data_IF_350668516079
#
_entry.id   IF_350668516079
#
_cell.length_a   1.000
_cell.length_b   1.000
_cell.length_c   1.000
_cell.angle_alpha   90.00
_cell.angle_beta   90.00
_cell.angle_gamma   90.00
#
_symmetry.space_group_name_H-M   'P 1'
#
loop_
_entity.id
_entity.type
_entity.pdbx_description
1 polymer ?
#
# COMPACT_ATOMS: atom_id res chain seq x y z
N UNK A 1 19.07 -1.03 13.70
CA UNK A 1 20.34 -0.66 13.93
C UNK A 1 21.67 -2.02 13.79
N UNK A 2 21.38 -3.07 13.63
CA UNK A 2 22.09 -4.49 13.46
C UNK A 2 22.39 -4.04 11.86
N UNK A 3 21.74 -4.07 11.07
CA UNK A 3 21.93 -3.66 9.28
C UNK A 3 23.10 -2.29 9.24
N UNK A 4 23.07 -1.58 9.51
CA UNK A 4 23.82 0.04 9.75
C UNK A 4 24.88 -0.84 10.34
N UNK A 5 25.58 -1.54 11.27
CA UNK A 5 26.43 -2.29 11.53
C UNK A 5 27.33 -2.97 10.55
N UNK A 6 26.07 -3.95 10.33
CA UNK A 6 26.94 -5.01 8.96
C UNK A 6 27.27 -4.36 7.81
N UNK A 7 26.43 -3.49 7.37
CA UNK A 7 27.14 -2.73 6.37
C UNK A 7 28.51 -2.08 6.44
N UNK A 8 28.78 -1.55 7.54
CA UNK A 8 30.42 -0.68 8.05
C UNK A 8 31.25 -2.31 8.12
N UNK A 9 30.96 -3.12 8.53
CA UNK A 9 31.59 -4.44 8.57
C UNK A 9 31.94 -4.56 7.19
N UNK A 10 30.81 -4.68 6.16
CA UNK A 10 31.09 -5.60 5.05
C UNK A 10 32.42 -4.41 4.42
N UNK A 11 31.86 -3.28 4.44
CA UNK A 11 32.70 -1.98 3.66
C UNK A 11 34.16 -2.06 4.02
N UNK A 12 34.33 -2.16 5.53
CA UNK A 12 35.33 -2.86 6.00
C UNK A 12 36.15 -3.86 5.56
N UNK A 13 35.81 -4.94 5.62
CA UNK A 13 36.17 -6.05 5.01
C UNK A 13 36.61 -6.07 3.55
N UNK A 14 35.73 -5.62 2.38
CA UNK A 14 36.24 -5.22 1.18
C UNK A 14 37.08 -4.15 1.15
N UNK A 15 37.81 -3.15 1.81
CA UNK A 15 38.42 -2.20 1.46
C UNK A 15 39.89 -2.80 2.27
N UNK A 16 40.13 -4.26 2.79
CA UNK A 16 40.70 -5.11 3.09
C UNK A 16 40.97 -6.05 2.16
N UNK A 17 40.41 -6.90 1.34
CA UNK A 17 40.29 -7.61 0.63
C UNK A 17 40.01 -9.10 1.07
N UNK A 18 38.72 -8.57 1.91
CA UNK A 18 38.59 -10.09 2.67
C UNK A 18 37.19 -10.67 2.01
N UNK A 19 37.40 -10.90 0.77
CA UNK A 19 36.14 -11.02 0.30
C UNK A 19 35.45 -12.64 0.53
N UNK A 20 35.99 -13.46 1.19
CA UNK A 20 35.43 -14.66 1.47
C UNK A 20 34.80 -14.57 2.77
N UNK A 21 34.56 -13.09 3.55
CA UNK A 21 34.30 -13.10 4.88
C UNK A 21 33.26 -11.78 4.53
N UNK A 22 32.99 -11.37 3.50
CA UNK A 22 32.01 -10.58 3.03
C UNK A 22 31.03 -11.34 2.66
N UNK A 23 30.88 -12.49 1.69
CA UNK A 23 30.25 -13.58 1.08
C UNK A 23 29.40 -14.04 2.33
N UNK A 24 30.42 -14.39 3.44
CA UNK A 24 30.04 -15.44 4.21
C UNK A 24 28.61 -14.54 5.30
N UNK A 25 28.92 -13.07 5.11
CA UNK A 25 28.13 -12.32 5.92
C UNK A 25 27.01 -12.12 5.26
N UNK A 26 27.14 -11.07 4.09
CA UNK A 26 25.96 -11.46 3.21
C UNK A 26 25.26 -12.81 3.14
N UNK A 27 25.73 -13.80 3.06
CA UNK A 27 24.98 -15.24 3.02
C UNK A 27 23.79 -15.64 4.40
N UNK A 28 24.87 -15.21 5.68
CA UNK A 28 23.99 -14.88 7.32
C UNK A 28 23.20 -14.30 7.05
N UNK A 29 23.34 -13.23 6.62
CA UNK A 29 22.45 -11.90 6.89
C UNK A 29 21.51 -11.75 5.89
N UNK A 30 21.32 -12.26 4.80
CA UNK A 30 20.42 -12.38 3.81
C UNK A 30 19.37 -11.69 3.87
N UNK A 31 18.50 -12.06 5.14
CA UNK A 31 17.30 -11.28 4.83
C UNK A 31 17.44 -10.08 5.48
N UNK A 32 18.21 -9.59 6.07
CA UNK A 32 18.40 -8.18 6.50
C UNK A 32 18.28 -7.03 5.49
N UNK A 33 17.28 -6.12 5.58
CA UNK A 33 16.86 -5.52 4.91
C UNK A 33 18.19 -4.38 4.41
N UNK A 34 18.77 -4.09 5.03
CA UNK A 34 20.23 -3.45 4.87
C UNK A 34 20.93 -4.17 3.86
N UNK A 35 21.35 -5.15 4.40
CA UNK A 35 22.41 -6.24 3.58
C UNK A 35 21.51 -6.84 2.26
N UNK A 36 20.00 -7.10 1.90
CA UNK A 36 19.29 -6.41 0.39
C UNK A 36 19.56 -5.76 -0.14
N UNK A 37 19.39 -4.51 0.46
CA UNK A 37 19.73 -3.16 -0.10
C UNK A 37 21.16 -2.69 -0.51
N UNK A 38 22.15 -3.23 0.18
CA UNK A 38 23.28 -2.94 -0.33
C UNK A 38 23.82 -3.84 -0.97
N UNK A 39 23.41 -5.37 -1.36
CA UNK A 39 23.71 -6.19 -2.50
C UNK A 39 23.28 -5.68 -3.79
N UNK A 40 21.68 -5.21 -3.90
CA UNK A 40 21.10 -4.40 -4.57
C UNK A 40 22.16 -3.26 -5.36
N UNK A 41 22.41 -2.21 -4.88
CA UNK A 41 23.21 -1.28 -4.81
C UNK A 41 24.74 -1.77 -5.74
N UNK A 42 25.29 -2.52 -5.18
CA UNK A 42 26.50 -3.37 -5.77
C UNK A 42 26.50 -3.63 -7.13
N UNK A 43 25.14 -4.33 -7.15
CA UNK A 43 25.18 -5.11 -8.69
C UNK A 43 24.28 -3.98 -9.47
N UNK A 44 23.54 -2.90 -9.32
CA UNK A 44 23.86 -1.59 -9.97
C UNK A 44 25.07 -1.06 -10.34
N UNK A 45 26.36 -0.86 -9.35
CA UNK A 45 27.24 -0.16 -8.96
C UNK A 45 27.84 -0.93 -10.53
N UNK A 46 28.09 -2.50 -10.43
CA UNK A 46 28.41 -2.98 -11.28
C UNK A 46 27.78 -3.34 -12.54
N UNK A 47 26.92 -2.37 -13.26
CA UNK A 47 25.91 -2.82 -14.23
C UNK A 47 24.88 -4.11 -14.58
N UNK A 48 24.92 -4.81 -13.37
CA UNK A 48 24.57 -6.18 -13.44
C UNK A 48 22.86 -5.98 -13.21
N UNK A 49 22.28 -4.91 -13.88
CA UNK A 49 20.97 -4.89 -13.80
C UNK A 49 20.22 -6.03 -13.83
N UNK A 50 20.42 -6.91 -14.53
CA UNK A 50 19.51 -7.98 -14.66
C UNK A 50 19.30 -8.85 -13.09
N UNK A 51 21.00 -9.11 -12.72
CA UNK A 51 20.75 -9.68 -11.55
C UNK A 51 20.33 -8.96 -10.30
N UNK A 52 20.41 -7.37 -10.38
CA UNK A 52 19.88 -6.38 -9.48
C UNK A 52 18.21 -7.00 -9.72
N UNK A 53 17.65 -6.82 -10.93
CA UNK A 53 16.05 -6.99 -10.64
C UNK A 53 15.63 -8.31 -9.88
N UNK A 54 16.51 -9.28 -10.13
CA UNK A 54 15.99 -11.03 -10.12
C UNK A 54 16.12 -10.56 -8.40
N UNK A 55 17.33 -10.17 -7.74
CA UNK A 55 17.32 -9.85 -6.32
C UNK A 55 16.63 -9.01 -5.41
N UNK A 56 15.86 -7.65 -6.37
CA UNK A 56 14.78 -7.08 -6.12
C UNK A 56 13.62 -7.99 -5.62
N UNK A 57 13.61 -8.18 -6.95
CA UNK A 57 12.23 -9.65 -7.36
C UNK A 57 11.84 -10.55 -5.91
N UNK A 58 13.10 -11.24 -5.49
CA UNK A 58 13.67 -12.31 -4.63
C UNK A 58 13.04 -11.37 -3.15
N UNK A 59 13.61 -10.23 -2.90
CA UNK A 59 13.51 -9.59 -1.42
C UNK A 59 12.20 -8.76 -1.37
N UNK A 60 11.52 -8.65 -2.42
CA UNK A 60 10.27 -7.99 -2.56
C UNK A 60 9.09 -9.50 -2.05
N UNK A 61 9.79 -10.67 -2.46
CA UNK A 61 8.56 -11.98 -2.47
C UNK A 61 9.46 -12.24 -0.97
N UNK A 62 10.11 -11.96 -0.40
CA UNK A 62 10.45 -12.39 1.43
C UNK A 62 9.80 -11.65 1.95
N UNK A 63 9.76 -10.03 1.83
CA UNK A 63 9.08 -9.43 2.73
C UNK A 63 7.79 -9.23 2.49
N UNK A 64 7.05 -9.40 1.34
CA UNK A 64 5.72 -9.33 1.35
C UNK A 64 5.07 -8.01 0.69
N UNK A 65 4.19 -7.83 -0.10
CA UNK A 65 3.90 -6.53 -0.78
C UNK A 65 3.22 -5.66 0.78
N UNK A 66 2.13 -6.45 1.82
CA UNK A 66 1.44 -5.96 2.57
C UNK A 66 2.11 -5.10 3.96
N UNK A 67 2.85 -4.36 3.38
CA UNK A 67 3.04 -2.71 4.16
C UNK A 67 3.48 -2.77 5.25
N UNK A 68 4.45 -3.83 5.94
CA UNK A 68 4.75 -3.80 7.18
C UNK A 68 6.35 -3.40 6.96
N UNK A 69 6.77 -3.78 6.19
CA UNK A 69 8.65 -3.26 5.61
C UNK A 69 8.05 -2.61 4.32
N UNK A 70 9.00 -1.58 4.49
CA UNK A 70 9.27 -0.58 3.18
C UNK A 70 9.88 -1.62 2.41
N UNK A 71 8.86 -2.19 1.25
CA UNK A 71 9.39 -2.42 0.13
C UNK A 71 9.62 -1.43 -1.23
N UNK A 72 8.96 -0.17 -0.47
CA UNK A 72 8.69 0.51 -1.31
C UNK A 72 10.10 1.07 -1.85
N UNK A 73 11.13 1.36 -1.62
CA UNK A 73 12.62 1.68 -1.62
C UNK A 73 13.19 0.53 -3.03
N UNK A 74 12.64 -0.43 -3.17
CA UNK A 74 12.88 -1.82 -3.41
C UNK A 74 12.35 -1.23 -5.17
N UNK A 75 10.36 -1.36 -5.01
CA UNK A 75 9.85 -0.91 -6.22
C UNK A 75 10.35 -0.12 -6.78
N UNK A 76 10.55 1.45 -6.39
CA UNK A 76 11.54 2.67 -6.70
C UNK A 76 12.64 2.37 -7.57
N UNK A 77 13.70 1.41 -7.34
CA UNK A 77 14.62 1.20 -7.76
C UNK A 77 14.06 0.46 -8.77
N UNK A 78 13.47 -0.74 -9.00
CA UNK A 78 13.09 -1.47 -10.49
C UNK A 78 12.04 -0.19 -11.28
N UNK A 79 12.12 0.32 -11.06
CA UNK A 79 11.25 1.49 -11.52
C UNK A 79 12.51 2.28 -12.36
N UNK A 80 13.30 2.59 -11.42
CA UNK A 80 14.65 3.16 -12.43
C UNK A 80 15.17 2.62 -13.12
N UNK A 81 15.30 1.22 -13.11
CA UNK A 81 15.89 -0.21 -13.97
C UNK A 81 15.13 0.20 -15.30
N UNK A 82 13.52 0.27 -14.80
CA UNK A 82 12.63 -0.27 -16.07
C UNK A 82 12.35 0.98 -16.40
N UNK A 83 12.43 2.53 -16.30
CA UNK A 83 12.55 3.37 -16.96
C UNK A 83 14.09 3.55 -17.51
N UNK A 84 15.12 3.03 -17.52
CA UNK A 84 16.21 3.39 -18.50
C UNK A 84 16.13 2.15 -19.67
N UNK A 85 15.16 1.35 -19.56
CA UNK A 85 14.62 0.05 -20.64
C UNK A 85 13.95 0.71 -21.02
N UNK A 86 13.13 1.79 -20.93
CA UNK A 86 11.35 1.68 -22.10
C UNK A 86 10.50 1.25 -21.31
N UNK A 87 10.52 0.45 -20.34
CA UNK A 87 9.71 -0.86 -20.23
C UNK A 87 8.13 0.14 -19.43
N UNK A 88 7.73 0.37 -20.42
CA UNK A 88 6.43 1.25 -19.49
C UNK A 88 5.47 0.23 -18.95
N UNK A 89 5.18 -1.04 -19.66
CA UNK A 89 4.16 -1.76 -18.83
C UNK A 89 4.65 -2.01 -17.74
N UNK A 90 5.92 -2.63 -17.56
CA UNK A 90 6.71 -2.51 -15.78
C UNK A 90 6.05 -1.82 -15.22
N UNK A 91 6.70 0.08 -15.26
CA UNK A 91 6.49 0.67 -15.23
C UNK A 91 5.37 0.89 -14.08
N UNK A 92 3.93 0.59 -15.21
CA UNK A 92 2.45 0.80 -14.23
C UNK A 92 2.56 -0.34 -13.22
N UNK A 93 2.73 -1.35 -13.71
CA UNK A 93 2.93 -2.16 -12.66
C UNK A 93 3.56 -2.26 -11.36
N UNK A 94 4.71 -1.59 -11.41
CA UNK A 94 5.63 -1.34 -10.21
C UNK A 94 4.42 -0.35 -9.39
N UNK A 95 4.09 0.76 -10.12
CA UNK A 95 3.05 1.98 -9.49
C UNK A 95 1.87 1.36 -8.94
N UNK A 96 1.36 0.81 -9.70
CA UNK A 96 0.07 -0.35 -9.23
C UNK A 96 0.21 -1.13 -7.85
N UNK A 97 1.27 -1.81 -7.96
CA UNK A 97 2.03 -2.69 -6.47
C UNK A 97 2.22 -1.39 -5.66
N UNK A 98 3.39 -0.25 -5.51
CA UNK A 98 2.90 0.72 -4.76
C UNK A 98 2.00 1.17 -4.29
N UNK A 99 0.61 1.82 -4.97
CA UNK A 99 -0.32 2.51 -4.61
C UNK A 99 -1.73 1.11 -4.06
N UNK A 100 -1.16 -0.23 -4.00
CA UNK A 100 -2.00 -1.26 -2.94
C UNK A 100 -1.35 -1.35 -1.92
N UNK A 101 0.25 -0.62 -1.20
CA UNK A 101 0.90 -0.90 -0.09
C UNK A 101 0.20 -0.44 1.05
N UNK A 102 -0.14 -1.09 1.80
CA UNK A 102 0.19 -0.40 3.25
C UNK A 102 1.23 0.73 3.82
N UNK A 103 0.21 1.30 4.30
CA UNK A 103 1.33 2.42 4.83
C UNK A 103 1.75 3.12 3.60
N UNK A 104 2.06 3.62 2.68
CA UNK A 104 2.37 4.32 2.29
C UNK A 104 1.02 5.27 1.16
N UNK A 105 2.11 6.27 1.17
CA UNK A 105 0.94 7.28 0.62
C UNK A 105 0.51 7.36 -1.27
N UNK A 106 -0.50 7.27 -1.14
CA UNK A 106 -1.17 6.69 -2.26
C UNK A 106 -1.26 7.56 -3.59
N UNK A 107 -1.66 8.77 -3.53
CA UNK A 107 -1.68 10.23 -4.18
C UNK A 107 0.16 9.77 -5.05
N UNK A 108 1.11 10.16 -4.64
CA UNK A 108 2.05 10.32 -5.74
C UNK A 108 1.56 9.30 -6.28
N UNK A 109 1.72 8.34 -6.16
CA UNK A 109 1.85 6.81 -7.40
C UNK A 109 0.63 7.36 -8.34
N UNK A 110 -0.78 7.65 -7.63
CA UNK A 110 -1.85 7.06 -8.29
C UNK A 110 -1.71 8.29 -9.46
N UNK A 111 -1.14 9.95 -9.11
CA UNK A 111 -0.73 10.56 -10.41
C UNK A 111 0.38 10.32 -11.46
N UNK A 112 1.29 9.32 -10.83
CA UNK A 112 2.30 8.53 -11.91
C UNK A 112 1.03 7.72 -12.91
N UNK A 113 0.55 6.91 -12.39
CA UNK A 113 -0.52 6.28 -12.82
C UNK A 113 -1.06 6.56 -14.09
N UNK A 114 -1.53 8.09 -13.63
CA UNK A 114 -2.90 8.54 -14.47
C UNK A 114 -1.78 9.42 -15.74
N UNK A 115 -0.30 9.67 -15.61
CA UNK A 115 0.01 10.19 -16.17
C UNK A 115 0.73 8.98 -17.47
N UNK A 116 1.00 7.74 -16.96
CA UNK A 116 1.79 6.81 -17.53
C UNK A 116 0.25 6.23 -18.83
N UNK A 117 -0.87 5.61 -17.67
CA UNK A 117 -1.76 4.76 -18.42
C UNK A 117 -2.43 5.46 -19.80
N UNK A 118 -2.89 5.49 -20.56
CA UNK A 118 -3.83 6.10 -21.99
C UNK A 118 -5.03 6.21 -21.64
N UNK A 119 -5.26 7.46 -21.93
CA UNK A 119 -6.41 8.20 -21.34
C UNK A 119 -7.65 7.25 -21.91
N UNK A 120 -7.82 6.48 -23.12
CA UNK A 120 -8.73 5.58 -23.48
C UNK A 120 -8.96 4.47 -22.79
N UNK A 121 -7.21 3.84 -21.70
CA UNK A 121 -7.97 2.84 -20.58
C UNK A 121 -7.63 3.27 -19.84
N UNK A 122 -7.97 4.87 -19.15
CA UNK A 122 -7.78 5.21 -17.81
C UNK A 122 -9.21 4.84 -17.12
N UNK A 123 -10.28 4.78 -17.54
CA UNK A 123 -11.77 4.71 -17.12
C UNK A 123 -11.83 3.17 -16.32
N UNK A 124 -11.10 2.73 -17.15
CA UNK A 124 -11.25 0.63 -16.80
C UNK A 124 -10.51 0.63 -16.12
N UNK A 125 -8.92 0.88 -16.17
CA UNK A 125 -7.95 0.71 -14.88
C UNK A 125 -8.17 1.43 -13.79
N UNK A 126 -8.52 2.87 -13.72
CA UNK A 126 -8.72 3.03 -12.82
C UNK A 126 -9.88 2.62 -11.69
N UNK A 127 -10.66 1.89 -12.44
CA UNK A 127 -12.06 0.95 -11.35
C UNK A 127 -11.19 -0.45 -10.85
N UNK A 128 -10.54 -1.22 -11.55
CA UNK A 128 -9.69 -2.15 -11.20
C UNK A 128 -8.57 -1.53 -10.28
N UNK A 129 -8.14 -0.64 -10.30
CA UNK A 129 -7.14 -0.14 -9.29
C UNK A 129 -7.63 0.13 -7.96
N UNK A 130 -9.03 0.71 -7.83
CA UNK A 130 -9.85 0.69 -6.43
C UNK A 130 -10.23 -0.35 -6.32
N UNK A 131 -10.14 -1.00 -7.03
CA UNK A 131 -11.08 -2.49 -6.95
C UNK A 131 -10.39 -3.36 -6.48
N UNK A 132 -8.66 -3.07 -6.50
CA UNK A 132 -7.45 -4.27 -6.14
C UNK A 132 -6.99 -3.66 -4.69
N UNK A 133 -7.63 -2.48 -3.88
CA UNK A 133 -7.03 -2.54 -2.84
C UNK A 133 -7.24 -3.61 -1.47
N UNK A 134 -6.16 -4.05 -1.05
CA UNK A 134 -6.10 -5.09 0.06
C UNK A 134 -7.02 -4.76 1.52
N UNK A 135 -6.29 -3.76 1.59
CA UNK A 135 -6.58 -3.54 2.91
C UNK A 135 -6.44 -1.85 2.98
N UNK A 136 -6.81 -0.90 4.06
CA UNK A 136 -7.07 0.29 4.03
C UNK A 136 -7.09 0.71 5.77
N UNK A 137 -6.57 1.96 5.84
CA UNK A 137 -6.40 2.77 7.15
C UNK A 137 -7.56 3.72 6.74
N UNK A 138 -7.84 4.34 8.02
CA UNK A 138 -8.63 5.43 8.09
C UNK A 138 -8.29 6.48 7.74
N UNK A 139 -7.04 6.93 7.53
CA UNK A 139 -6.68 8.53 6.59
C UNK A 139 -6.30 7.82 5.11
N UNK A 140 -5.70 7.07 4.64
CA UNK A 140 -5.70 6.00 3.33
C UNK A 140 -7.39 6.14 3.00
N UNK A 141 -8.34 5.43 3.28
CA UNK A 141 -9.66 5.21 3.53
C UNK A 141 -10.18 7.24 2.48
N UNK A 142 -9.96 7.95 3.51
CA UNK A 142 -9.92 9.04 3.01
C UNK A 142 -9.66 9.92 1.56
N UNK A 143 -8.40 9.64 1.67
CA UNK A 143 -8.20 9.54 0.81
C UNK A 143 -8.66 8.81 -0.63
N UNK A 144 -8.24 7.73 -0.73
CA UNK A 144 -8.76 6.88 -1.50
C UNK A 144 -10.29 7.48 -2.37
N UNK A 145 -11.23 8.01 -0.88
CA UNK A 145 -12.29 8.27 -1.53
C UNK A 145 -12.52 9.44 -2.44
N UNK A 146 -11.60 10.49 -1.97
CA UNK A 146 -11.30 11.94 -2.46
C UNK A 146 -11.01 11.38 -3.96
N UNK A 147 -10.12 10.63 -4.09
CA UNK A 147 -9.78 10.27 -5.37
C UNK A 147 -10.94 9.62 -6.80
N UNK A 148 -11.82 8.67 -5.85
CA UNK A 148 -13.09 8.14 -6.41
C UNK A 148 -13.85 9.21 -7.02
N UNK A 149 -13.83 10.39 -5.73
CA UNK A 149 -14.75 11.27 -6.16
C UNK A 149 -13.78 12.19 -7.08
N UNK A 150 -12.96 12.39 -7.13
CA UNK A 150 -12.60 13.14 -8.09
C UNK A 150 -12.55 12.55 -9.69
N UNK A 151 -11.95 11.10 -9.83
CA UNK A 151 -12.10 10.49 -10.94
C UNK A 151 -14.33 9.93 -11.42
N UNK A 152 -14.67 10.70 -10.63
CA UNK A 152 -16.34 10.28 -10.71
C UNK A 152 -16.52 8.97 -10.64
N UNK A 153 -15.49 7.88 -10.09
CA UNK A 153 -16.17 6.64 -10.18
C UNK A 153 -16.64 6.21 -8.94
N UNK A 154 -17.83 6.76 -8.53
CA UNK A 154 -18.69 6.19 -7.24
C UNK A 154 -19.20 5.12 -7.00
N UNK A 155 -19.05 4.12 -7.95
CA UNK A 155 -19.52 2.78 -7.95
C UNK A 155 -18.01 2.30 -6.99
N UNK A 156 -17.08 3.05 -6.82
CA UNK A 156 -15.79 1.86 -5.99
C UNK A 156 -16.27 2.38 -4.52
N UNK A 157 -17.01 3.86 -4.08
CA UNK A 157 -16.90 3.93 -2.86
C UNK A 157 -17.57 3.23 -1.68
N UNK A 158 -18.67 2.55 -2.25
CA UNK A 158 -18.96 1.21 -1.11
C UNK A 158 -18.20 0.62 -0.72
N UNK A 159 -17.27 -0.44 -1.82
CA UNK A 159 -16.63 -1.02 -1.58
C UNK A 159 -15.06 -0.26 -0.48
N UNK A 160 -14.72 0.29 -0.76
CA UNK A 160 -13.78 0.90 0.35
C UNK A 160 -14.12 1.23 1.58
N UNK A 161 -15.39 1.96 1.38
CA UNK A 161 -15.83 1.98 3.00
C UNK A 161 -16.63 0.90 3.51
N UNK A 162 -16.73 -0.35 3.33
CA UNK A 162 -17.00 -1.62 3.58
C UNK A 162 -15.50 -2.37 4.09
N UNK A 163 -14.45 -2.00 3.59
CA UNK A 163 -13.16 -3.06 3.53
C UNK A 163 -12.32 -1.50 5.02
N UNK A 164 -13.11 -0.68 5.18
CA UNK A 164 -12.14 0.04 6.35
C UNK A 164 -12.55 -0.83 7.76
N UNK A 165 -11.56 -1.45 7.99
CA UNK A 165 -11.75 -1.91 9.32
C UNK A 165 -11.74 -1.10 10.44
N UNK A 166 -11.00 0.10 10.91
CA UNK A 166 -10.81 0.69 11.83
C UNK A 166 -11.95 1.58 12.20
N UNK A 167 -13.06 1.12 13.02
CA UNK A 167 -14.58 1.46 13.75
C UNK A 167 -14.46 2.76 13.79
N UNK A 168 -13.83 3.81 14.14
CA UNK A 168 -14.08 5.00 14.33
C UNK A 168 -14.49 6.37 13.99
N UNK A 169 -14.37 6.32 13.00
CA UNK A 169 -14.70 7.17 11.57
C UNK A 169 -15.87 6.49 10.77
N UNK A 170 -16.52 5.41 10.91
CA UNK A 170 -17.14 5.23 9.84
C UNK A 170 -18.91 6.08 9.63
N UNK A 171 -19.28 6.45 10.70
CA UNK A 171 -20.20 7.09 10.44
C UNK A 171 -20.18 8.80 10.00
N UNK A 172 -19.07 9.00 10.28
CA UNK A 172 -18.02 10.31 9.44
C UNK A 172 -17.85 9.93 7.93
N UNK A 173 -17.40 9.02 7.84
CA UNK A 173 -16.88 8.58 6.65
C UNK A 173 -18.34 8.40 5.64
N UNK A 174 -19.11 8.12 6.11
CA UNK A 174 -20.72 7.73 5.55
C UNK A 174 -21.48 9.05 5.23
N UNK A 175 -21.19 9.60 6.40
CA UNK A 175 -22.01 11.19 6.35
C UNK A 175 -20.95 12.38 4.97
N UNK A 176 -19.44 12.06 5.03
CA UNK A 176 -19.10 13.13 3.91
C UNK A 176 -18.84 12.23 2.64
N UNK A 177 -19.74 10.97 2.11
CA UNK A 177 -19.78 10.62 1.09
C UNK A 177 -20.95 9.48 0.41
N UNK A 178 -22.07 9.97 1.40
CA UNK A 178 -23.27 9.21 1.16
C UNK A 178 -23.86 10.11 0.02
N UNK A 179 -23.82 11.21 -0.58
CA UNK A 179 -24.44 11.78 -1.73
C UNK A 179 -23.84 11.92 -2.35
N UNK A 180 -22.70 11.10 -2.56
CA UNK A 180 -22.07 10.37 -4.44
C UNK A 180 -22.70 8.83 -4.45
N UNK A 181 -23.57 8.18 -3.26
CA UNK A 181 -23.58 6.69 -3.62
C UNK A 181 -25.12 6.71 -4.13
N UNK A 182 -25.36 5.47 -4.64
CA UNK A 182 -26.87 5.33 -4.94
C UNK A 182 -27.25 4.94 -3.53
N UNK A 183 -28.77 5.03 -3.41
CA UNK A 183 -29.54 5.03 -2.43
C UNK A 183 -29.21 3.16 -2.04
N UNK A 184 -29.32 2.14 -3.15
CA UNK A 184 -29.11 0.61 -2.78
C UNK A 184 -28.08 0.81 -2.07
N UNK A 185 -26.46 1.29 -2.62
CA UNK A 185 -24.96 1.45 -1.70
C UNK A 185 -25.56 1.68 -0.25
N UNK A 186 -26.08 3.36 -0.38
CA UNK A 186 -26.38 3.95 1.26
C UNK A 186 -26.97 2.64 2.16
N UNK A 187 -27.63 2.09 1.77
CA UNK A 187 -28.78 1.16 2.51
C UNK A 187 -28.01 -0.13 3.11
N UNK A 188 -27.44 -0.87 1.92
CA UNK A 188 -26.14 -1.23 2.19
C UNK A 188 -25.22 -0.97 2.94
N UNK A 189 -24.70 -0.01 3.01
CA UNK A 189 -23.67 0.32 4.07
C UNK A 189 -24.19 0.44 5.23
N UNK A 190 -25.26 1.39 5.22
CA UNK A 190 -25.84 1.64 6.84
C UNK A 190 -25.93 0.12 7.30
N UNK A 191 -26.89 -0.85 6.64
CA UNK A 191 -27.18 -2.32 7.43
C UNK A 191 -25.75 -2.68 7.66
N UNK A 192 -24.58 -3.08 7.02
CA UNK A 192 -22.95 -3.15 7.44
C UNK A 192 -23.05 -2.44 8.78
N UNK A 193 -22.74 -1.14 9.26
CA UNK A 193 -22.65 -0.58 9.87
C UNK A 193 -23.25 -0.84 11.15
N UNK A 194 -24.78 -1.20 11.02
CA UNK A 194 -25.03 -1.45 12.37
C UNK A 194 -25.24 -2.53 12.80
N UNK A 195 -25.09 -3.56 11.78
CA UNK A 195 -24.55 -5.04 12.28
C UNK A 195 -23.10 -5.18 12.78
N UNK A 196 -22.08 -4.17 12.29
CA UNK A 196 -21.05 -4.27 12.91
C UNK A 196 -21.32 -3.39 14.39
N UNK A 197 -21.69 -2.45 14.78
CA UNK A 197 -22.36 -1.89 15.76
C UNK A 197 -22.76 -3.05 16.90
N UNK A 198 -23.82 -3.69 16.23
CA UNK A 198 -24.73 -4.92 17.33
C UNK A 198 -24.09 -5.99 17.65
N UNK A 199 -22.67 -6.61 16.80
CA UNK A 199 -21.55 -7.53 17.17
C UNK A 199 -20.78 -6.53 18.54
N UNK A 200 -20.37 -5.26 17.99
CA UNK A 200 -19.44 -4.55 19.15
C UNK A 200 -20.46 -4.21 20.83
N UNK A 201 -21.72 -3.83 20.59
CA UNK A 201 -22.65 -4.07 21.71
C UNK A 201 -22.29 -5.64 22.45
N UNK A 202 -22.25 -6.62 21.68
CA UNK A 202 -22.43 -7.59 22.44
C UNK A 202 -21.28 -8.30 23.57
N UNK A 203 -20.34 -7.17 23.21
CA UNK A 203 -18.84 -7.55 24.10
C UNK A 203 -18.89 -6.12 24.92
N UNK A 204 -19.23 -5.12 24.43
CA UNK A 204 -18.63 -3.76 25.02
C UNK A 204 -18.96 -3.70 26.88
N UNK A 205 -18.16 -3.40 27.16
CA UNK A 205 -18.38 -2.72 28.58
C UNK A 205 -19.58 -1.43 28.99
N UNK A 206 -20.33 -0.94 29.74
CA UNK A 206 -21.14 0.03 29.96
C UNK A 206 -20.68 1.20 29.56
N UNK A 207 -18.97 1.34 30.00
CA UNK A 207 -18.47 2.96 29.78
C UNK A 207 -18.90 3.06 27.67
N UNK A 208 -19.11 1.82 26.83
CA UNK A 208 -18.80 2.56 25.82
C UNK A 208 -20.01 2.02 24.91
N UNK A 209 -21.16 1.79 25.54
CA UNK A 209 -22.70 2.02 25.11
C UNK A 209 -22.47 3.38 24.40
N UNK A 210 -22.55 4.45 25.10
CA UNK A 210 -23.05 6.20 24.54
C UNK A 210 -22.59 6.42 22.68
N UNK A 211 -21.24 6.06 23.11
CA UNK A 211 -20.53 6.07 21.72
C UNK A 211 -21.06 5.00 20.13
N UNK A 212 -21.57 4.34 20.75
CA UNK A 212 -22.54 3.05 19.70
C UNK A 212 -23.42 3.86 19.67
N UNK A 213 -24.49 4.28 20.87
CA UNK A 213 -25.59 4.83 20.34
C UNK A 213 -25.87 5.72 19.44
N UNK A 214 -24.52 7.10 19.90
CA UNK A 214 -24.92 7.66 19.07
C UNK A 214 -24.43 7.83 17.22
N UNK A 215 -23.41 6.84 17.53
CA UNK A 215 -23.05 6.29 15.69
C UNK A 215 -24.39 5.80 15.43
N UNK A 216 -25.14 4.89 15.96
CA UNK A 216 -26.18 4.37 15.43
C UNK A 216 -27.43 5.69 15.08
N UNK A 217 -27.59 6.56 16.15
CA UNK A 217 -28.39 7.71 15.89
C UNK A 217 -28.04 8.63 14.66
N UNK A 218 -26.71 9.05 14.49
CA UNK A 218 -26.08 9.42 13.25
C UNK A 218 -26.59 8.63 12.00
N UNK A 219 -26.13 7.30 11.66
CA UNK A 219 -26.57 6.99 10.65
C UNK A 219 -27.98 6.97 9.88
N UNK A 220 -29.03 7.26 11.31
CA UNK A 220 -30.23 7.52 10.65
C UNK A 220 -30.57 8.93 10.76
N UNK A 221 -29.92 10.20 11.01
CA UNK A 221 -29.89 11.43 10.45
C UNK A 221 -29.48 11.77 9.21
N UNK A 222 -28.93 10.91 8.54
CA UNK A 222 -28.56 11.51 6.91
C UNK A 222 -29.13 10.63 6.27
#
# INVERSE_FOLDING_TARGET
ELGKLLIKKIEYLQTHGRENEVDAIMEEYKYVPDVCSFKINELLEKGLENDALKEIDKTIAVYGDDGYNTTESWHLQKIEILEKRNDKAGIIEEYRRLFRQFLVDKRPYFEKLKELVAKENWDDFVVKLFGDIPHITDDDCIEVCNMIVEEKKYQCLLKILMDNRMSFSRVELFKKYAHYMSEEDQATYTEHVIDDLRKHLSYAKSKSYGYIVDDIKGMYTC
#
